data_IF_244907336150
#
_entry.id   IF_244907336150
#
_cell.length_a   1.000
_cell.length_b   1.000
_cell.length_c   1.000
_cell.angle_alpha   90.00
_cell.angle_beta   90.00
_cell.angle_gamma   90.00
#
_symmetry.space_group_name_H-M   'P 1'
#
loop_
_entity.id
_entity.type
_entity.pdbx_description
1 polymer ?
#
# COMPACT_ATOMS: atom_id res chain seq x y z
N UNK A 1 -57.16 -45.27 -49.90
CA UNK A 1 -56.00 -45.64 -50.16
C UNK A 1 -55.19 -43.91 -49.95
N UNK A 2 -54.96 -44.58 -48.36
CA UNK A 2 -54.53 -43.06 -48.08
C UNK A 2 -52.71 -43.34 -47.25
N UNK A 3 -52.07 -42.91 -47.88
CA UNK A 3 -50.52 -42.69 -47.88
C UNK A 3 -50.15 -41.80 -46.71
N UNK A 4 -50.10 -42.00 -45.28
CA UNK A 4 -49.27 -41.47 -44.68
C UNK A 4 -48.01 -41.47 -44.22
N UNK A 5 -47.89 -40.28 -44.72
CA UNK A 5 -45.63 -40.04 -44.24
C UNK A 5 -45.64 -39.71 -43.11
N UNK A 6 -44.70 -40.21 -42.51
CA UNK A 6 -44.56 -40.25 -40.82
C UNK A 6 -42.67 -39.13 -40.91
N UNK A 7 -43.09 -38.03 -40.95
CA UNK A 7 -41.66 -37.21 -40.94
C UNK A 7 -40.76 -36.95 -39.27
N UNK A 8 -39.93 -37.81 -39.34
CA UNK A 8 -39.64 -38.08 -38.33
C UNK A 8 -38.65 -36.64 -37.99
N UNK A 9 -38.86 -35.40 -37.41
CA UNK A 9 -37.90 -34.22 -36.90
C UNK A 9 -37.05 -34.95 -35.84
N UNK A 10 -35.34 -34.36 -36.40
CA UNK A 10 -34.10 -34.64 -35.34
C UNK A 10 -34.23 -33.38 -34.33
N UNK A 11 -34.64 -32.69 -33.75
CA UNK A 11 -34.11 -32.71 -32.83
C UNK A 11 -32.43 -31.99 -32.16
N UNK A 12 -31.46 -31.75 -32.60
CA UNK A 12 -30.50 -31.47 -31.99
C UNK A 12 -30.64 -30.39 -30.97
N UNK A 13 -30.33 -31.11 -29.49
CA UNK A 13 -30.08 -30.11 -28.47
C UNK A 13 -28.57 -29.76 -28.07
N UNK A 14 -28.52 -28.29 -28.55
CA UNK A 14 -27.40 -27.92 -28.13
C UNK A 14 -27.31 -27.52 -26.46
N UNK A 15 -26.54 -28.35 -25.70
CA UNK A 15 -26.25 -28.24 -24.65
C UNK A 15 -25.28 -27.23 -24.69
N UNK A 16 -25.37 -25.94 -24.51
CA UNK A 16 -24.81 -24.85 -23.90
C UNK A 16 -24.28 -24.83 -22.35
N UNK A 17 -22.99 -25.67 -22.94
CA UNK A 17 -22.32 -25.49 -21.49
C UNK A 17 -22.16 -24.32 -20.75
N UNK A 18 -22.85 -23.90 -19.86
CA UNK A 18 -22.75 -22.88 -19.07
C UNK A 18 -21.66 -22.88 -18.39
N UNK A 19 -20.16 -22.13 -18.97
CA UNK A 19 -18.84 -21.96 -18.17
C UNK A 19 -19.26 -20.63 -17.31
N UNK A 20 -19.70 -20.92 -15.91
CA UNK A 20 -19.81 -20.09 -14.50
C UNK A 20 -18.46 -19.87 -14.79
N UNK A 21 -18.20 -18.31 -15.03
CA UNK A 21 -17.55 -17.49 -14.57
C UNK A 21 -17.61 -17.41 -12.88
N UNK A 22 -16.37 -17.85 -12.66
CA UNK A 22 -15.97 -17.75 -11.07
C UNK A 22 -16.21 -16.19 -10.46
N UNK A 23 -17.38 -16.27 -10.31
CA UNK A 23 -17.35 -14.74 -10.43
C UNK A 23 -16.66 -13.61 -8.79
N UNK A 24 -16.04 -12.54 -9.18
CA UNK A 24 -15.04 -11.77 -8.23
C UNK A 24 -16.48 -11.74 -7.63
N UNK A 25 -16.78 -11.89 -6.07
CA UNK A 25 -16.63 -12.17 -4.95
C UNK A 25 -16.95 -10.69 -4.17
N UNK A 26 -17.89 -10.26 -3.76
CA UNK A 26 -17.55 -8.88 -2.96
C UNK A 26 -18.32 -8.65 -1.63
N UNK A 27 -17.25 -8.17 -0.84
CA UNK A 27 -17.35 -8.94 0.54
C UNK A 27 -17.55 -7.45 1.84
N UNK A 28 -18.39 -6.98 1.79
CA UNK A 28 -18.54 -5.35 3.59
C UNK A 28 -18.08 -6.30 4.50
N UNK A 29 -17.04 -5.51 5.07
CA UNK A 29 -16.73 -5.68 6.63
C UNK A 29 -17.57 -4.58 7.41
N UNK A 30 -17.92 -5.24 8.41
CA UNK A 30 -18.69 -4.08 9.33
C UNK A 30 -17.58 -3.59 10.59
N UNK A 31 -16.81 -2.63 10.41
CA UNK A 31 -15.74 -1.62 10.96
C UNK A 31 -16.47 -0.60 11.83
N UNK A 32 -15.60 -0.44 12.76
CA UNK A 32 -15.79 1.05 13.47
C UNK A 32 -14.86 2.29 13.22
N UNK A 33 -14.59 2.92 13.64
CA UNK A 33 -13.80 3.82 13.39
C UNK A 33 -12.46 3.56 13.74
N UNK A 34 -11.18 4.07 12.62
CA UNK A 34 -10.03 3.67 12.92
C UNK A 34 -9.47 5.16 12.42
N UNK A 35 -7.95 5.52 12.45
CA UNK A 35 -7.22 6.36 11.85
C UNK A 35 -6.56 5.60 11.27
N UNK A 36 -5.72 4.55 11.74
CA UNK A 36 -4.22 3.66 11.07
C UNK A 36 -5.34 2.70 10.70
N UNK A 37 -4.43 2.04 9.46
CA UNK A 37 -4.75 0.94 8.14
C UNK A 37 -2.83 0.08 8.60
N UNK A 38 -3.50 -1.16 8.82
CA UNK A 38 -2.60 -2.22 8.47
C UNK A 38 -2.89 -3.35 7.47
N UNK A 39 -2.24 -3.59 6.71
CA UNK A 39 -2.17 -4.68 5.58
C UNK A 39 -1.60 -5.51 5.26
N UNK A 40 -1.91 -6.39 5.38
CA UNK A 40 -0.72 -7.69 5.26
C UNK A 40 -0.59 -8.47 4.02
N UNK A 41 -0.25 -9.08 3.46
CA UNK A 41 -0.01 -9.85 2.06
C UNK A 41 0.09 -9.42 0.50
N UNK A 42 -0.44 -10.02 -0.09
CA UNK A 42 -0.19 -9.32 -1.76
C UNK A 42 -1.47 -8.74 -2.21
N UNK A 43 -2.21 -8.33 -1.44
CA UNK A 43 -3.32 -7.48 -1.66
C UNK A 43 -3.45 -6.31 -2.46
N UNK A 44 -3.90 -6.08 -3.24
CA UNK A 44 -4.12 -4.07 -3.29
C UNK A 44 -5.37 -3.40 -2.23
N UNK A 45 -4.73 -2.40 -1.83
CA UNK A 45 -5.56 -1.68 -0.82
C UNK A 45 -5.35 -0.15 -1.29
N UNK A 46 -6.78 0.40 -1.77
CA UNK A 46 -7.51 1.59 -2.02
C UNK A 46 -7.57 2.57 -1.14
N UNK A 47 -7.26 3.73 -0.35
CA UNK A 47 -7.87 4.22 0.81
C UNK A 47 -8.24 5.76 0.19
N UNK A 48 -9.14 6.10 0.65
CA UNK A 48 -9.92 7.12 0.19
C UNK A 48 -10.09 7.76 1.86
N UNK A 49 -9.75 8.79 2.02
CA UNK A 49 -10.25 9.67 3.08
C UNK A 49 -11.32 10.86 3.04
N UNK A 50 -11.74 10.85 4.47
CA UNK A 50 -12.96 12.05 4.29
C UNK A 50 -14.32 11.01 4.10
N UNK A 51 -14.55 10.42 3.93
CA UNK A 51 -15.53 9.55 4.15
C UNK A 51 -16.15 9.08 5.69
N UNK A 52 -17.01 8.65 5.51
CA UNK A 52 -17.40 7.41 6.65
C UNK A 52 -16.70 5.99 6.99
N UNK A 53 -16.31 5.37 8.21
CA UNK A 53 -15.29 4.45 7.88
C UNK A 53 -15.93 3.20 7.36
N UNK A 54 -15.37 2.44 6.17
CA UNK A 54 -15.91 1.29 5.65
C UNK A 54 -14.76 0.53 4.91
N UNK A 55 -15.18 -0.88 5.20
CA UNK A 55 -14.60 -1.30 3.86
C UNK A 55 -15.18 -2.35 3.06
N UNK A 56 -14.73 -2.44 2.06
CA UNK A 56 -15.21 -3.23 1.00
C UNK A 56 -14.33 -3.99 0.02
N UNK A 57 -14.17 -5.14 0.01
CA UNK A 57 -13.16 -6.30 -1.29
C UNK A 57 -13.48 -6.86 -1.91
N UNK A 58 -13.18 -7.02 -2.62
CA UNK A 58 -13.15 -7.74 -4.31
C UNK A 58 -12.49 -8.34 -4.45
N UNK A 59 -12.74 -9.76 -5.00
CA UNK A 59 -11.72 -10.95 -5.36
C UNK A 59 -12.18 -12.11 -5.19
N UNK A 60 -11.22 -13.33 -5.39
CA UNK A 60 -11.79 -14.28 -5.15
C UNK A 60 -12.44 -14.87 -4.02
N UNK A 61 -13.71 -15.42 -4.01
CA UNK A 61 -14.61 -15.86 -3.12
C UNK A 61 -14.15 -17.00 -1.76
N UNK A 62 -12.92 -17.48 -2.44
CA UNK A 62 -12.18 -18.57 -1.10
C UNK A 62 -10.86 -18.10 -0.73
N UNK A 63 -10.29 -16.68 -1.49
CA UNK A 63 -9.70 -15.64 -0.99
C UNK A 63 -10.17 -14.85 0.38
N UNK A 64 -11.14 -14.29 0.09
CA UNK A 64 -12.37 -13.34 1.00
C UNK A 64 -12.39 -13.90 1.95
N UNK A 65 -13.39 -15.36 2.12
CA UNK A 65 -13.15 -16.34 3.48
C UNK A 65 -12.29 -16.27 4.05
N UNK A 66 -11.20 -16.31 3.78
CA UNK A 66 -9.57 -16.26 4.58
C UNK A 66 -9.20 -15.13 5.44
N UNK A 67 -9.80 -13.93 4.88
CA UNK A 67 -9.40 -12.81 5.08
C UNK A 67 -10.46 -12.01 6.25
N UNK A 68 -9.95 -11.24 6.84
CA UNK A 68 -10.74 -10.02 7.73
C UNK A 68 -10.10 -9.03 8.10
N UNK A 69 -11.29 -7.98 7.88
CA UNK A 69 -10.83 -7.19 8.10
C UNK A 69 -11.53 -6.18 9.64
N UNK A 70 -10.66 -6.12 10.61
CA UNK A 70 -11.14 -6.09 12.09
C UNK A 70 -10.42 -4.47 12.63
N UNK A 71 -11.23 -3.86 13.69
CA UNK A 71 -10.54 -2.78 14.23
C UNK A 71 -10.00 -3.29 15.46
N UNK A 72 -8.75 -3.16 15.74
CA UNK A 72 -8.13 -3.07 17.22
C UNK A 72 -7.45 -2.06 17.62
N UNK A 73 -7.45 -1.22 18.85
CA UNK A 73 -6.79 -0.17 19.36
C UNK A 73 -7.02 1.16 18.36
N UNK A 74 -8.14 1.14 17.59
CA UNK A 74 -8.02 2.47 16.64
C UNK A 74 -7.60 2.00 15.08
N UNK A 75 -6.54 1.21 14.85
CA UNK A 75 -6.16 0.68 13.96
C UNK A 75 -6.96 -0.64 13.09
N UNK A 76 -7.51 -0.46 11.77
CA UNK A 76 -7.73 -1.19 10.94
C UNK A 76 -6.93 -2.45 10.27
N UNK A 77 -7.12 -3.71 11.34
CA UNK A 77 -6.01 -4.56 10.29
C UNK A 77 -6.69 -5.82 9.23
N UNK A 78 -6.07 -5.28 8.04
CA UNK A 78 -6.29 -6.20 7.07
C UNK A 78 -5.62 -7.45 7.21
N UNK A 79 -5.95 -8.90 7.52
CA UNK A 79 -5.23 -9.71 7.52
C UNK A 79 -6.11 -11.38 7.57
N UNK A 80 -5.21 -12.37 7.22
CA UNK A 80 -5.96 -13.76 7.31
C UNK A 80 -6.51 -14.54 8.65
N UNK A 81 -7.66 -14.59 8.51
CA UNK A 81 -8.48 -15.24 10.07
C UNK A 81 -7.75 -15.78 11.05
N UNK A 82 -7.89 -16.04 12.34
CA UNK A 82 -6.78 -16.39 13.17
C UNK A 82 -6.30 -17.90 12.97
N UNK A 83 -7.39 -19.08 12.69
CA UNK A 83 -7.35 -20.17 12.08
C UNK A 83 -5.97 -20.25 11.16
N UNK A 84 -5.60 -19.41 10.20
CA UNK A 84 -5.38 -19.64 9.02
C UNK A 84 -3.73 -18.92 9.40
N UNK A 85 -3.58 -18.00 10.60
CA UNK A 85 -2.19 -17.08 10.36
C UNK A 85 -0.75 -18.05 10.52
N UNK A 86 -1.03 -19.04 11.03
CA UNK A 86 0.49 -19.89 11.69
C UNK A 86 0.69 -20.91 10.26
N UNK A 87 0.03 -20.83 9.58
CA UNK A 87 -0.16 -22.14 8.23
C UNK A 87 -0.34 -21.32 7.11
N UNK A 88 -0.38 -19.58 6.76
CA UNK A 88 -1.09 -18.98 5.79
C UNK A 88 0.09 -19.16 4.47
N UNK A 89 -0.57 -19.95 3.53
CA UNK A 89 0.34 -20.15 2.13
C UNK A 89 -0.63 -18.82 0.86
N UNK A 90 0.02 -17.59 0.86
CA UNK A 90 0.02 -16.73 -0.40
C UNK A 90 0.16 -17.26 -1.18
N UNK A 91 0.79 -18.37 -1.57
CA UNK A 91 0.79 -18.57 -2.93
C UNK A 91 -0.29 -19.15 -3.98
N UNK A 92 -1.32 -20.13 -3.26
CA UNK A 92 -2.44 -20.75 -3.63
C UNK A 92 -3.95 -19.61 -3.76
N UNK A 93 -3.66 -18.34 -3.41
CA UNK A 93 -4.65 -17.81 -3.24
C UNK A 93 -4.41 -16.47 -4.44
N UNK A 94 -5.13 -15.61 -5.18
CA UNK A 94 -5.31 -14.77 -5.43
C UNK A 94 -5.41 -13.48 -5.22
N UNK A 95 -4.68 -12.48 -5.45
CA UNK A 95 -5.02 -10.93 -4.75
C UNK A 95 -6.26 -10.64 -4.73
N UNK A 96 -6.68 -10.02 -3.42
CA UNK A 96 -7.87 -9.36 -3.66
C UNK A 96 -7.03 -7.87 -3.35
N UNK A 97 -8.46 -6.88 -3.81
CA UNK A 97 -8.71 -5.20 -3.79
C UNK A 97 -9.37 -5.11 -2.27
N UNK A 98 -9.25 -4.01 -1.75
CA UNK A 98 -9.82 -4.01 -0.22
C UNK A 98 -9.99 -2.03 -0.50
N UNK A 99 -11.22 -1.86 -0.39
CA UNK A 99 -11.75 -0.27 -0.82
C UNK A 99 -11.57 0.00 0.80
N UNK A 100 -10.92 1.30 1.02
CA UNK A 100 -11.34 1.40 2.14
C UNK A 100 -11.34 3.16 2.48
N UNK A 101 -12.57 3.28 3.02
CA UNK A 101 -13.04 4.69 3.36
C UNK A 101 -12.80 5.60 4.99
N UNK A 102 -11.82 6.12 5.17
CA UNK A 102 -11.52 6.83 6.58
C UNK A 102 -12.21 8.03 6.83
N UNK A 103 -12.48 8.15 7.88
CA UNK A 103 -12.81 9.88 8.45
C UNK A 103 -11.45 10.61 8.62
N UNK A 104 -10.32 10.18 8.84
CA UNK A 104 -8.96 10.80 8.73
C UNK A 104 -7.79 10.21 8.83
N UNK A 105 -6.76 10.00 8.71
CA UNK A 105 -5.85 8.84 8.60
C UNK A 105 -4.47 9.88 9.35
N UNK A 106 -3.81 8.91 10.23
CA UNK A 106 -2.73 9.37 11.05
C UNK A 106 -1.10 8.02 10.40
N UNK A 107 -2.18 6.77 10.26
CA UNK A 107 -1.05 5.84 9.77
C UNK A 107 -1.62 5.00 8.46
N UNK A 108 -0.71 4.57 7.94
CA UNK A 108 -0.52 3.30 7.18
C UNK A 108 0.45 2.29 7.57
N UNK A 109 0.62 1.26 7.31
CA UNK A 109 1.85 0.11 7.51
C UNK A 109 0.77 -1.04 6.64
N UNK A 110 2.18 -1.24 5.71
CA UNK A 110 2.02 -2.62 4.40
C UNK A 110 3.08 -3.52 4.87
N UNK A 111 2.55 -4.70 5.36
CA UNK A 111 3.73 -5.92 5.22
C UNK A 111 3.23 -7.18 3.67
N UNK A 112 4.58 -6.83 3.23
CA UNK A 112 4.59 -8.28 2.37
C UNK A 112 4.78 -7.87 0.75
N UNK A 113 4.17 -7.87 0.00
CA UNK A 113 4.16 -7.78 -1.46
C UNK A 113 3.14 -6.76 -2.11
N UNK A 114 1.56 -6.86 -1.31
CA UNK A 114 0.98 -6.14 -2.28
C UNK A 114 0.95 -4.11 -2.12
N UNK A 115 -0.02 -3.69 -2.90
CA UNK A 115 -0.09 -2.65 -2.91
C UNK A 115 -0.97 -1.91 -2.44
N UNK A 116 -0.62 -0.48 -1.77
CA UNK A 116 -1.68 0.74 -0.74
C UNK A 116 -1.50 1.69 -1.70
N UNK A 117 -2.84 2.44 -1.82
CA UNK A 117 -2.72 3.94 -2.86
C UNK A 117 -3.71 4.62 -2.33
N UNK A 118 -3.53 5.62 -1.46
CA UNK A 118 -3.94 6.88 -0.66
C UNK A 118 -4.05 7.89 -1.07
N UNK A 119 -5.32 8.32 -1.21
CA UNK A 119 -5.80 9.84 -2.17
C UNK A 119 -5.72 11.01 -1.52
N UNK A 120 -5.84 11.23 -0.42
CA UNK A 120 -4.74 12.64 0.79
C UNK A 120 -4.85 12.06 2.08
N UNK A 121 -3.54 12.86 2.72
CA UNK A 121 -4.20 12.37 3.90
C UNK A 121 -3.75 14.15 4.60
N UNK A 122 -4.69 14.52 5.73
CA UNK A 122 -4.63 15.99 5.98
C UNK A 122 -4.36 15.72 7.73
N UNK A 123 -3.26 16.11 8.14
CA UNK A 123 -3.15 15.96 10.38
C UNK A 123 -2.23 16.21 9.94
N UNK A 124 -1.86 16.37 12.08
CA UNK A 124 -0.55 16.58 12.21
C UNK A 124 0.25 16.12 12.28
N UNK A 125 -0.19 14.42 12.20
CA UNK A 125 1.12 13.57 12.22
C UNK A 125 0.59 12.60 11.27
N UNK A 126 1.80 12.13 10.38
CA UNK A 126 1.01 10.87 9.80
C UNK A 126 2.81 10.31 9.49
N UNK A 127 2.70 8.90 9.64
CA UNK A 127 3.14 7.68 9.55
C UNK A 127 2.94 6.78 8.90
N UNK A 128 4.25 5.90 7.78
CA UNK A 128 4.04 4.90 6.78
C UNK A 128 4.87 4.04 7.13
N UNK A 129 5.01 2.73 7.61
CA UNK A 129 5.80 1.89 7.01
C UNK A 129 5.57 1.04 6.24
N UNK A 130 6.37 0.02 5.43
CA UNK A 130 6.54 -0.88 4.30
C UNK A 130 7.63 -1.69 4.87
N UNK A 131 7.29 -3.03 4.97
CA UNK A 131 7.79 -4.00 5.13
C UNK A 131 7.77 -5.14 4.20
N UNK A 132 8.58 -5.76 3.42
CA UNK A 132 8.37 -6.74 2.14
C UNK A 132 9.53 -5.63 0.61
N UNK A 133 8.34 -5.76 -0.07
CA UNK A 133 8.69 -5.51 -1.48
C UNK A 133 6.94 -5.28 -2.40
N UNK A 134 6.70 -4.45 -1.28
CA UNK A 134 5.00 -4.02 -1.75
C UNK A 134 5.18 -2.36 -2.08
N UNK A 135 4.21 -1.67 -2.41
CA UNK A 135 4.05 -0.85 -3.11
C UNK A 135 3.65 0.05 -2.08
N UNK A 136 3.59 1.90 -1.80
CA UNK A 136 2.85 2.73 -1.13
C UNK A 136 2.90 3.88 -2.44
N UNK A 137 1.52 4.93 -2.20
CA UNK A 137 1.47 5.38 -3.43
C UNK A 137 0.32 6.64 -2.12
N UNK A 138 1.17 7.79 -1.82
CA UNK A 138 0.07 8.85 -1.35
C UNK A 138 0.18 9.98 -2.31
N UNK A 139 -0.79 10.50 -2.68
CA UNK A 139 -1.21 11.33 -3.49
C UNK A 139 -0.97 12.94 -3.14
N UNK A 140 -1.68 12.89 -2.08
CA UNK A 140 -1.50 14.46 -1.33
C UNK A 140 -1.42 14.91 0.09
N UNK A 141 -0.28 14.69 0.47
CA UNK A 141 -0.05 14.56 1.75
C UNK A 141 -0.01 16.02 2.58
N UNK A 142 -0.85 16.71 3.66
CA UNK A 142 -0.49 17.77 4.36
C UNK A 142 -0.36 16.99 5.73
N UNK A 143 0.77 17.62 6.30
CA UNK A 143 0.63 17.22 7.51
C UNK A 143 2.23 17.97 8.19
N UNK A 144 2.31 18.48 9.50
CA UNK A 144 3.20 18.68 10.42
C UNK A 144 4.89 18.00 10.25
N UNK A 145 4.18 17.12 10.92
CA UNK A 145 5.38 15.98 10.97
C UNK A 145 5.47 14.85 10.36
N UNK A 146 6.38 13.85 9.31
CA UNK A 146 5.79 12.62 8.81
C UNK A 146 6.73 11.93 8.96
N UNK A 147 6.76 10.68 9.02
CA UNK A 147 7.87 9.65 9.15
C UNK A 147 7.41 8.20 8.68
N UNK A 148 8.58 8.27 7.45
CA UNK A 148 8.52 6.85 6.44
C UNK A 148 9.37 5.81 6.82
N UNK A 149 8.93 4.70 7.22
CA UNK A 149 10.14 3.70 7.59
C UNK A 149 9.95 2.56 6.69
N UNK A 150 10.85 2.08 5.71
CA UNK A 150 10.67 0.81 4.66
C UNK A 150 11.61 -0.12 5.19
N UNK A 151 11.33 -1.16 5.69
CA UNK A 151 12.51 -1.74 5.42
C UNK A 151 12.22 -3.33 4.27
N UNK A 152 13.86 -3.82 3.65
CA UNK A 152 12.85 -4.74 2.54
C UNK A 152 13.11 -4.04 1.40
N UNK A 153 12.69 -3.97 -0.20
CA UNK A 153 12.43 -3.51 -1.12
C UNK A 153 11.67 -3.31 -1.69
N UNK A 154 10.79 -2.68 -1.02
CA UNK A 154 9.29 -1.87 -0.96
C UNK A 154 9.65 -0.21 -1.66
N UNK A 155 8.75 0.29 -2.48
CA UNK A 155 8.68 1.86 -2.46
C UNK A 155 7.77 2.16 -2.14
N UNK A 156 8.08 3.48 -1.40
CA UNK A 156 7.03 4.78 -1.52
C UNK A 156 7.45 6.06 -1.92
N UNK A 157 5.84 5.91 -2.78
CA UNK A 157 5.87 7.41 -3.05
C UNK A 157 4.82 8.70 -2.49
N UNK A 158 5.37 9.98 -2.32
CA UNK A 158 4.75 10.54 -1.78
C UNK A 158 4.95 12.11 -2.28
N UNK A 159 3.49 12.53 -2.53
CA UNK A 159 3.88 14.37 -2.95
C UNK A 159 3.05 14.83 -2.01
N UNK A 160 3.13 16.02 -2.01
CA UNK A 160 2.67 17.44 -1.29
C UNK A 160 3.54 17.90 -0.51
N UNK A 161 2.91 18.32 0.98
CA UNK A 161 3.81 19.40 2.39
C UNK A 161 3.86 18.89 3.60
N UNK A 162 5.02 19.08 4.18
CA UNK A 162 5.02 18.80 5.43
C UNK A 162 6.28 20.05 6.64
N UNK A 163 6.16 19.98 7.42
CA UNK A 163 7.23 21.15 8.26
C UNK A 163 8.60 19.52 8.27
N UNK A 164 8.01 18.62 8.83
CA UNK A 164 9.48 17.85 9.35
C UNK A 164 9.04 16.22 8.51
N UNK A 165 10.12 16.14 8.00
CA UNK A 165 10.24 14.53 7.29
C UNK A 165 11.20 13.80 7.90
N UNK A 166 11.19 12.54 8.77
CA UNK A 166 11.45 11.74 8.95
C UNK A 166 11.99 10.40 8.21
N UNK A 167 12.92 9.92 8.03
CA UNK A 167 12.94 8.92 6.74
C UNK A 167 13.88 7.62 7.08
N UNK A 168 13.25 6.81 7.35
CA UNK A 168 14.41 5.09 7.84
C UNK A 168 14.08 3.96 6.65
N UNK A 169 15.22 4.07 5.92
CA UNK A 169 15.41 2.88 4.83
C UNK A 169 16.43 1.68 5.09
N UNK A 170 16.14 0.49 5.38
CA UNK A 170 16.80 -0.42 5.82
C UNK A 170 16.76 -1.62 4.50
N UNK A 171 17.69 -1.67 4.05
CA UNK A 171 17.56 -2.67 2.75
C UNK A 171 17.66 -2.19 1.24
N UNK A 172 17.04 -2.09 0.44
CA UNK A 172 17.02 -1.89 -0.73
C UNK A 172 15.97 -1.20 -1.35
N UNK A 173 15.52 -0.97 -0.63
CA UNK A 173 13.62 0.20 -0.82
C UNK A 173 14.28 1.50 -1.38
N UNK A 174 12.80 2.14 -1.64
CA UNK A 174 12.85 3.38 -2.46
C UNK A 174 12.15 4.46 -1.83
N UNK A 175 12.40 5.74 -1.13
CA UNK A 175 11.23 6.36 -0.88
C UNK A 175 11.83 7.59 -2.29
N UNK A 176 10.35 7.67 -2.79
CA UNK A 176 9.96 8.91 -3.96
C UNK A 176 9.62 9.83 -3.35
N UNK A 177 10.01 10.86 -2.57
CA UNK A 177 9.56 11.58 -2.23
C UNK A 177 9.97 13.57 -2.56
N UNK A 178 10.58 13.36 -3.95
CA UNK A 178 10.66 14.48 -4.44
C UNK A 178 9.59 15.77 -4.54
N UNK A 179 8.68 15.14 -4.95
CA UNK A 179 7.19 15.76 -4.85
C UNK A 179 6.57 16.34 -3.33
N UNK A 180 7.44 15.80 -2.33
CA UNK A 180 6.62 16.46 -1.32
C UNK A 180 7.95 17.73 -0.59
N UNK A 181 6.99 18.52 -0.33
CA UNK A 181 8.17 19.68 -0.22
C UNK A 181 8.09 19.53 1.54
N UNK A 182 9.26 20.03 2.39
CA UNK A 182 9.40 20.10 3.81
C UNK A 182 10.44 21.06 4.45
N UNK A 183 10.32 21.59 5.28
CA UNK A 183 10.68 22.52 6.00
C UNK A 183 12.00 21.55 5.87
N UNK A 184 12.20 20.74 7.02
CA UNK A 184 13.43 20.06 7.62
C UNK A 184 13.25 18.33 7.04
N UNK A 185 14.38 17.56 6.55
CA UNK A 185 14.61 16.29 6.57
C UNK A 185 15.60 15.53 7.42
N UNK A 186 15.43 14.33 7.84
CA UNK A 186 15.72 13.20 8.47
C UNK A 186 16.32 12.29 8.20
N UNK A 187 17.34 11.86 7.42
CA UNK A 187 17.52 10.52 6.29
C UNK A 187 18.21 9.78 6.71
N UNK A 188 17.81 8.40 7.15
CA UNK A 188 18.91 7.59 7.51
C UNK A 188 18.77 6.07 6.54
N UNK A 189 19.70 5.81 6.24
CA UNK A 189 19.74 4.46 5.24
C UNK A 189 20.82 3.75 5.53
N UNK A 190 20.47 2.37 5.49
CA UNK A 190 20.98 1.39 5.83
C UNK A 190 21.11 0.45 5.13
N UNK A 191 21.73 0.07 4.06
CA UNK A 191 22.04 -0.87 2.83
C UNK A 191 22.30 -0.13 1.30
N UNK A 192 21.01 -0.22 0.72
CA UNK A 192 21.20 0.00 -1.08
C UNK A 192 20.01 0.84 -1.55
N UNK A 193 19.27 1.34 -0.23
CA UNK A 193 18.06 1.93 -1.36
C UNK A 193 18.47 3.31 -1.67
N UNK A 194 17.52 3.68 -2.29
CA UNK A 194 17.38 5.80 -2.80
C UNK A 194 16.23 6.51 -1.89
N UNK A 195 16.70 7.42 -1.58
CA UNK A 195 15.91 8.08 -0.98
C UNK A 195 15.96 9.39 -2.07
N UNK A 196 14.45 10.20 -2.45
CA UNK A 196 14.05 11.23 -3.03
C UNK A 196 13.46 12.51 -2.17
N UNK A 197 13.93 13.53 -1.67
CA UNK A 197 13.11 14.59 -0.87
C UNK A 197 13.51 15.81 -1.58
N UNK A 198 12.85 16.53 -0.81
CA UNK A 198 12.67 17.85 -0.85
C UNK A 198 12.42 18.97 -0.05
N UNK A 199 13.95 19.65 0.62
CA UNK A 199 13.45 20.31 1.66
C UNK A 199 14.50 21.56 2.00
N UNK A 200 13.88 22.88 2.57
CA UNK A 200 14.22 24.36 2.41
C UNK A 200 15.00 24.65 2.89
N UNK A 201 14.85 24.50 4.51
CA UNK A 201 15.80 24.97 5.53
C UNK A 201 17.09 24.10 5.98
N UNK A 202 16.65 22.80 6.35
CA UNK A 202 17.81 22.09 6.73
C UNK A 202 17.59 20.49 6.36
N UNK A 203 18.97 20.01 6.23
CA UNK A 203 18.52 18.48 5.47
C UNK A 203 19.80 17.52 6.53
N UNK A 204 19.03 16.28 6.88
CA UNK A 204 20.50 15.93 7.49
C UNK A 204 20.51 14.42 7.08
N UNK A 205 21.33 13.70 6.66
CA UNK A 205 21.73 12.73 5.91
C UNK A 205 22.75 11.89 6.60
N UNK A 206 22.20 10.22 6.95
CA UNK A 206 22.87 9.61 7.37
C UNK A 206 23.04 8.12 6.37
N UNK A 207 24.17 7.27 6.00
CA UNK A 207 23.90 6.52 4.95
C UNK A 207 25.27 5.54 5.37
N UNK A 208 24.63 4.22 5.62
CA UNK A 208 25.47 3.47 5.92
C UNK A 208 25.06 2.52 5.20
N UNK A 209 26.17 2.08 4.29
CA UNK A 209 26.49 1.09 2.58
C UNK A 209 26.41 1.64 1.77
N UNK A 210 25.68 1.57 0.57
CA UNK A 210 25.97 1.59 -0.80
C UNK A 210 24.84 2.31 -1.29
N UNK A 211 23.52 2.89 -0.22
CA UNK A 211 22.66 3.26 -1.21
C UNK A 211 22.81 4.65 -1.48
N UNK A 212 21.66 5.74 -2.06
CA UNK A 212 22.04 7.10 -2.44
C UNK A 212 20.93 7.92 -1.37
N UNK A 213 20.72 8.95 -1.38
CA UNK A 213 20.17 10.33 -1.44
C UNK A 213 20.17 11.56 -1.75
N UNK A 214 18.88 11.69 -2.82
CA UNK A 214 18.98 13.01 -3.05
C UNK A 214 17.90 14.08 -2.38
N UNK A 215 18.80 15.30 -2.18
CA UNK A 215 17.73 16.69 -1.49
C UNK A 215 17.75 17.45 -2.29
N UNK A 216 16.35 17.77 -2.91
CA UNK A 216 16.53 18.73 -3.64
C UNK A 216 15.89 20.07 -2.44
N UNK A 217 15.34 21.34 -3.60
CA UNK A 217 15.24 22.71 -2.70
C UNK A 217 17.03 23.30 -2.00
N UNK A 218 16.59 23.98 -1.14
CA UNK A 218 17.47 25.30 -1.01
C UNK A 218 18.18 25.14 0.72
N UNK A 219 17.94 23.45 1.17
CA UNK A 219 18.60 23.05 2.23
C UNK A 219 19.89 23.02 2.40
N UNK A 220 20.16 23.60 3.82
CA UNK A 220 21.74 23.08 4.11
C UNK A 220 22.32 22.07 4.61
N UNK A 221 22.54 20.97 3.95
CA UNK A 221 22.82 20.07 4.33
C UNK A 221 23.63 19.00 5.18
N UNK A 222 23.63 18.14 5.96
CA UNK A 222 24.52 17.56 6.92
C UNK A 222 24.70 16.51 6.59
N UNK A 223 25.84 15.72 6.58
CA UNK A 223 26.22 14.15 5.71
C UNK A 223 27.07 13.43 6.56
N UNK A 224 26.69 12.34 6.92
CA UNK A 224 27.79 11.32 7.62
C UNK A 224 27.49 10.14 6.64
N UNK A 225 28.68 9.59 6.33
CA UNK A 225 28.42 8.69 5.51
C UNK A 225 29.50 7.45 6.25
N UNK A 226 29.33 6.31 5.92
CA UNK A 226 29.87 5.03 5.95
C UNK A 226 29.75 3.76 5.00
N UNK A 227 30.98 4.17 3.90
CA UNK A 227 30.60 3.15 2.85
C UNK A 227 30.41 3.71 1.89
N UNK A 228 30.35 3.12 0.36
CA UNK A 228 30.53 3.79 -1.09
C UNK A 228 29.09 4.62 -1.40
N UNK A 229 28.25 4.81 -0.61
CA UNK A 229 27.28 5.61 -0.95
C UNK A 229 27.17 7.00 -1.01
N UNK A 230 26.24 7.66 -2.14
CA UNK A 230 26.13 9.16 -2.37
C UNK A 230 24.78 10.12 -2.07
N UNK A 231 25.19 11.11 -2.02
CA UNK A 231 24.41 12.25 -1.60
C UNK A 231 24.32 13.04 -2.19
N UNK A 232 23.31 13.71 -2.96
CA UNK A 232 23.08 15.09 -3.58
C UNK A 232 22.56 16.15 -3.12
N UNK A 233 22.86 17.19 -2.56
CA UNK A 233 22.02 18.46 -2.07
C UNK A 233 22.28 19.21 -2.67
N UNK A 234 20.89 19.98 -3.14
CA UNK A 234 21.07 21.10 -3.99
C UNK A 234 20.66 20.91 -5.66
N UNK A 235 19.20 21.72 -5.96
CA UNK A 235 19.32 21.39 -7.58
C UNK A 235 18.67 22.66 -7.91
#
# INVERSE_FOLDING_TARGET
MRISIWTAGLTLACFGGVVAAQGAGERSFAVGSFDEIAATGPHRVVVTVGGRASVRASGDAATLDKMEAVVEHGELQIRPKKPYRRNFSWRDLPAATFYVSAPALEGVALAGSGDMTVDRVRGNRFHAAVAGSGGLDIADLEANETSFSIAGSGTVSVRGRTENADVSLAGSGDLKAGGLASKTANVSIAGSGEAELSARDTARVSIIGSGGARIGGTATCSVSRIGSGRVRCGA
#
